data_IF_863232055562
#
_entry.id   IF_863232055562
#
_cell.length_a   1.000
_cell.length_b   1.000
_cell.length_c   1.000
_cell.angle_alpha   90.00
_cell.angle_beta   90.00
_cell.angle_gamma   90.00
#
_symmetry.space_group_name_H-M   'P 1'
#
loop_
_entity.id
_entity.type
_entity.pdbx_description
1 polymer ?
#
# COMPACT_ATOMS: atom_id res chain seq x y z
N UNK A 1 -48.92 27.11 57.26
CA UNK A 1 -48.31 26.45 55.88
C UNK A 1 -47.80 25.10 56.53
N UNK A 2 -48.14 23.90 55.43
CA UNK A 2 -47.56 23.16 55.76
C UNK A 2 -46.22 22.50 55.28
N UNK A 3 -45.46 21.96 55.82
CA UNK A 3 -44.26 21.57 55.15
C UNK A 3 -44.44 20.01 55.12
N UNK A 4 -44.56 19.64 53.85
CA UNK A 4 -44.61 18.48 53.59
C UNK A 4 -43.13 17.81 53.05
N UNK A 5 -42.34 17.26 54.17
CA UNK A 5 -41.17 16.52 53.86
C UNK A 5 -40.87 16.06 52.29
N UNK A 6 -40.08 16.32 51.58
CA UNK A 6 -39.75 15.99 50.76
C UNK A 6 -39.01 14.82 50.81
N UNK A 7 -39.75 13.60 50.28
CA UNK A 7 -39.15 12.03 50.63
C UNK A 7 -38.14 11.84 49.62
N UNK A 8 -37.00 11.82 50.17
CA UNK A 8 -35.47 11.12 49.57
C UNK A 8 -36.01 9.84 49.05
N UNK A 9 -36.92 9.67 47.97
CA UNK A 9 -36.92 8.26 47.20
C UNK A 9 -35.14 7.81 46.87
N UNK A 10 -34.90 6.81 48.19
CA UNK A 10 -33.85 6.10 48.16
C UNK A 10 -33.95 5.19 46.85
N UNK A 11 -32.85 5.02 46.31
CA UNK A 11 -32.95 3.93 44.66
C UNK A 11 -32.75 2.50 45.29
N UNK A 12 -33.67 1.70 44.91
CA UNK A 12 -34.02 0.39 45.37
C UNK A 12 -32.71 -0.56 44.93
N UNK A 13 -32.97 -1.89 45.68
CA UNK A 13 -31.66 -2.49 45.18
C UNK A 13 -31.88 -3.53 43.83
N UNK A 14 -33.38 -3.39 43.35
CA UNK A 14 -34.07 -3.62 42.11
C UNK A 14 -33.85 -2.59 40.80
N UNK A 15 -33.93 -1.14 40.97
CA UNK A 15 -33.68 -0.63 40.34
C UNK A 15 -32.16 -0.39 39.65
N UNK A 16 -31.66 -0.61 40.52
CA UNK A 16 -29.99 -0.70 40.96
C UNK A 16 -29.29 -2.04 40.01
N UNK A 17 -29.87 -2.96 40.01
CA UNK A 17 -29.75 -4.06 39.36
C UNK A 17 -30.43 -4.40 37.45
N UNK A 18 -31.48 -4.00 37.63
CA UNK A 18 -32.00 -3.27 36.48
C UNK A 18 -30.97 -2.67 35.79
N UNK A 19 -30.57 -1.33 36.11
CA UNK A 19 -29.91 -0.31 35.77
C UNK A 19 -28.26 -1.19 35.16
N UNK A 20 -27.68 -2.11 36.09
CA UNK A 20 -26.50 -2.73 36.11
C UNK A 20 -26.20 -3.48 34.84
N UNK A 21 -27.43 -4.01 34.82
CA UNK A 21 -28.36 -5.13 33.69
C UNK A 21 -28.20 -4.69 32.76
N UNK A 22 -29.14 -3.42 31.81
CA UNK A 22 -28.88 -2.52 31.02
C UNK A 22 -28.11 -1.97 30.87
N UNK A 23 -27.10 -1.35 31.45
CA UNK A 23 -25.43 -1.16 31.21
C UNK A 23 -24.77 -2.10 30.69
N UNK A 24 -24.86 -3.38 31.54
CA UNK A 24 -23.73 -4.36 30.36
C UNK A 24 -24.02 -4.44 29.16
N UNK A 25 -25.71 -4.80 29.17
CA UNK A 25 -26.13 -5.48 28.20
C UNK A 25 -25.91 -4.18 26.56
N UNK A 26 -25.94 -2.74 27.06
CA UNK A 26 -25.49 -1.92 26.07
C UNK A 26 -23.95 -1.89 25.70
N UNK A 27 -23.06 -1.86 27.20
CA UNK A 27 -21.87 -2.26 26.91
C UNK A 27 -21.51 -3.54 26.20
N UNK A 28 -21.96 -4.82 25.97
CA UNK A 28 -21.77 -5.82 25.54
C UNK A 28 -22.14 -5.28 23.43
N UNK A 29 -23.13 -4.91 23.51
CA UNK A 29 -23.36 -4.45 21.92
C UNK A 29 -22.44 -3.43 21.30
N UNK A 30 -22.10 -2.38 22.38
CA UNK A 30 -21.09 -1.31 22.01
C UNK A 30 -19.83 -2.13 21.47
N UNK A 31 -19.13 -3.10 22.14
CA UNK A 31 -17.31 -3.35 22.09
C UNK A 31 -17.90 -4.10 20.48
N UNK A 32 -18.64 -4.72 20.14
CA UNK A 32 -18.71 -5.66 18.75
C UNK A 32 -18.32 -4.16 17.64
N UNK A 33 -19.35 -3.32 17.54
CA UNK A 33 -19.42 -2.16 16.54
C UNK A 33 -18.01 -1.28 16.42
N UNK A 34 -17.76 -1.27 17.94
CA UNK A 34 -15.94 -0.50 17.74
C UNK A 34 -15.23 -1.37 17.07
N UNK A 35 -15.09 -2.57 17.19
CA UNK A 35 -13.88 -3.04 16.44
C UNK A 35 -13.85 -2.80 14.60
N UNK A 36 -15.29 -2.85 14.24
CA UNK A 36 -15.33 -2.82 13.11
C UNK A 36 -15.52 -1.33 12.12
N UNK A 37 -16.12 -0.06 13.35
CA UNK A 37 -15.66 0.95 12.94
C UNK A 37 -14.63 1.62 13.12
N UNK A 38 -13.49 0.76 13.87
CA UNK A 38 -12.06 1.15 13.72
C UNK A 38 -11.34 0.81 12.48
N UNK A 39 -11.76 -0.76 12.59
CA UNK A 39 -11.34 -0.96 10.72
C UNK A 39 -11.94 -0.81 9.81
N UNK A 40 -12.87 0.15 9.35
CA UNK A 40 -13.31 1.25 8.66
C UNK A 40 -12.89 2.43 8.50
N UNK A 41 -11.87 2.79 9.69
CA UNK A 41 -11.57 3.71 10.13
C UNK A 41 -10.11 3.79 9.44
N UNK A 42 -9.38 2.76 9.48
CA UNK A 42 -8.36 2.66 9.85
C UNK A 42 -7.91 2.55 8.09
N UNK A 43 -9.02 1.75 7.46
CA UNK A 43 -8.87 1.50 5.88
C UNK A 43 -9.51 3.08 5.13
N UNK A 44 -9.77 3.67 5.79
CA UNK A 44 -10.44 5.16 5.15
C UNK A 44 -8.97 5.69 5.22
N UNK A 45 -8.27 5.56 6.22
CA UNK A 45 -7.20 6.39 6.53
C UNK A 45 -5.83 5.84 5.77
N UNK A 46 -5.76 4.80 5.45
CA UNK A 46 -5.06 4.05 4.32
C UNK A 46 -5.70 4.45 2.51
N UNK A 47 -6.68 4.66 2.43
CA UNK A 47 -7.25 5.44 0.93
C UNK A 47 -6.86 6.75 1.02
N UNK A 48 -6.73 7.82 2.11
CA UNK A 48 -6.41 9.28 2.07
C UNK A 48 -5.09 8.91 1.77
N UNK A 49 -3.70 8.12 2.79
CA UNK A 49 -2.53 8.10 2.00
C UNK A 49 -2.24 7.53 1.08
N UNK A 50 -3.01 6.46 0.31
CA UNK A 50 -2.66 6.42 -1.20
C UNK A 50 -3.15 6.86 -2.10
N UNK A 51 -4.11 8.64 -1.77
CA UNK A 51 -3.96 9.28 -2.30
C UNK A 51 -3.26 10.28 -2.04
N UNK A 52 -2.65 11.00 -1.27
CA UNK A 52 -1.39 11.77 -1.00
C UNK A 52 -0.26 11.20 -1.53
N UNK A 53 -0.17 9.99 -1.41
CA UNK A 53 1.14 9.56 -2.22
C UNK A 53 1.09 9.33 -3.41
N UNK A 54 -0.08 9.45 -4.22
CA UNK A 54 -0.08 9.82 -5.67
C UNK A 54 0.00 10.82 -5.80
N UNK A 55 -0.23 12.09 -4.85
CA UNK A 55 0.00 13.69 -5.26
C UNK A 55 1.46 13.70 -5.46
N UNK A 56 2.36 12.86 -4.00
CA UNK A 56 3.67 13.17 -3.98
C UNK A 56 4.47 12.55 -5.36
N UNK A 57 3.89 11.48 -5.70
CA UNK A 57 4.16 10.67 -7.04
C UNK A 57 4.18 11.75 -8.24
N UNK A 58 2.92 12.09 -8.47
CA UNK A 58 2.84 13.43 -9.87
C UNK A 58 3.84 14.75 -9.36
N UNK A 59 3.82 14.71 -8.15
CA UNK A 59 4.89 16.30 -8.15
C UNK A 59 6.21 15.69 -8.40
N UNK A 60 6.71 14.86 -8.01
CA UNK A 60 7.73 14.33 -8.42
C UNK A 60 7.76 14.37 -10.02
N UNK A 61 6.85 13.96 -10.53
CA UNK A 61 7.25 13.60 -12.22
C UNK A 61 6.80 14.94 -12.72
N UNK A 62 5.95 16.11 -12.26
CA UNK A 62 6.34 16.92 -12.54
C UNK A 62 7.60 18.21 -12.40
N UNK A 63 8.15 18.12 -11.20
CA UNK A 63 9.77 18.43 -11.25
C UNK A 63 10.71 17.79 -11.85
N UNK A 64 10.31 16.60 -12.21
CA UNK A 64 11.52 15.50 -12.65
C UNK A 64 10.78 15.90 -14.63
N UNK A 65 10.48 17.03 -15.52
CA UNK A 65 10.25 17.04 -16.72
C UNK A 65 9.06 15.13 -17.41
N UNK A 66 8.50 15.32 -16.18
CA UNK A 66 7.25 14.21 -16.80
C UNK A 66 7.76 12.61 -16.38
N UNK A 67 9.30 12.75 -15.74
CA UNK A 67 9.88 11.33 -15.99
C UNK A 67 9.17 10.44 -14.48
N UNK A 68 8.42 9.78 -14.41
CA UNK A 68 8.06 8.77 -13.57
C UNK A 68 9.35 8.43 -12.51
N UNK A 69 9.00 7.77 -11.31
CA UNK A 69 9.81 7.95 -10.49
C UNK A 69 9.77 6.54 -10.34
N UNK A 70 10.93 6.06 -10.61
CA UNK A 70 11.55 4.39 -10.10
C UNK A 70 11.59 4.01 -8.77
N UNK A 71 10.92 2.75 -8.76
CA UNK A 71 10.43 2.58 -7.21
C UNK A 71 12.21 1.34 -6.71
N UNK A 72 12.93 1.21 -7.45
CA UNK A 72 14.46 0.92 -6.85
C UNK A 72 15.31 1.60 -7.99
N UNK A 73 15.87 2.57 -7.59
CA UNK A 73 17.53 3.11 -8.64
C UNK A 73 18.37 3.91 -7.26
N UNK A 74 19.27 3.69 -7.04
CA UNK A 74 19.94 4.43 -6.32
C UNK A 74 20.20 5.69 -6.72
N UNK A 75 20.12 6.61 -5.39
CA UNK A 75 20.14 8.11 -5.86
C UNK A 75 21.03 8.31 -5.06
N UNK A 76 22.42 9.05 -4.81
CA UNK A 76 23.10 9.80 -4.09
C UNK A 76 22.82 11.39 -3.79
N UNK A 77 21.62 11.44 -3.83
CA UNK A 77 21.29 12.99 -3.37
C UNK A 77 20.11 12.74 -2.59
N UNK A 78 19.67 11.56 -2.21
CA UNK A 78 18.42 11.06 -1.33
C UNK A 78 18.72 11.39 0.00
N UNK A 79 18.00 12.21 0.94
CA UNK A 79 18.15 12.58 2.03
C UNK A 79 16.72 12.47 2.73
N UNK A 80 17.28 11.97 4.47
CA UNK A 80 15.79 12.27 5.59
C UNK A 80 15.66 13.02 5.60
N UNK A 81 15.07 12.96 6.70
CA UNK A 81 13.89 14.34 6.80
C UNK A 81 15.05 15.43 7.93
N UNK A 82 15.95 15.22 8.11
CA UNK A 82 17.38 15.51 8.98
C UNK A 82 18.05 16.02 8.12
N UNK A 83 18.03 16.04 6.73
CA UNK A 83 18.58 16.61 5.60
C UNK A 83 20.41 15.94 5.31
N UNK A 84 20.31 14.46 6.48
CA UNK A 84 21.30 13.39 6.26
C UNK A 84 21.84 12.73 5.05
N UNK A 85 22.31 12.76 4.41
CA UNK A 85 22.64 11.70 2.84
C UNK A 85 22.19 10.22 3.31
N UNK A 86 21.57 9.32 2.25
CA UNK A 86 21.03 8.35 2.93
C UNK A 86 22.38 6.87 1.88
N UNK A 87 22.37 5.89 2.60
CA UNK A 87 23.26 4.97 1.88
C UNK A 87 22.37 4.27 1.69
N UNK A 88 22.77 3.02 -0.03
CA UNK A 88 22.39 1.90 -0.14
C UNK A 88 21.84 1.10 0.91
N UNK A 89 20.86 0.27 0.84
CA UNK A 89 19.99 0.55 0.24
C UNK A 89 18.88 1.38 0.24
N UNK A 90 18.85 2.39 1.38
CA UNK A 90 17.83 2.87 1.73
C UNK A 90 17.57 4.36 0.81
N UNK A 91 18.09 4.59 -0.30
CA UNK A 91 18.72 5.85 -0.87
C UNK A 91 18.28 5.21 -2.20
N UNK A 92 18.01 3.90 -2.38
CA UNK A 92 17.41 3.42 -3.38
C UNK A 92 15.84 3.03 -4.01
N UNK A 93 14.95 2.70 -2.64
CA UNK A 93 13.77 2.72 -2.71
C UNK A 93 13.12 4.00 -2.39
N UNK A 94 11.92 3.68 -3.28
CA UNK A 94 10.93 5.41 -3.45
C UNK A 94 10.75 5.92 -2.35
N UNK A 95 10.25 5.07 -1.39
CA UNK A 95 10.03 6.04 -0.10
C UNK A 95 10.46 7.36 0.08
N UNK A 96 12.19 7.33 0.99
CA UNK A 96 12.84 8.52 0.90
C UNK A 96 13.26 9.13 -0.51
N UNK A 97 13.11 8.99 -1.49
CA UNK A 97 12.97 9.58 -2.95
C UNK A 97 11.66 10.36 -3.28
N UNK A 98 10.66 9.92 -2.62
CA UNK A 98 9.24 10.60 -2.67
C UNK A 98 9.43 11.58 -1.51
N UNK A 99 10.12 11.43 -0.60
CA UNK A 99 10.16 12.32 0.77
C UNK A 99 9.97 14.21 0.37
N UNK A 100 10.26 14.46 -0.35
CA UNK A 100 10.66 15.62 -0.84
C UNK A 100 9.37 16.15 -0.87
N UNK A 101 7.77 15.49 -1.04
CA UNK A 101 7.09 15.90 -1.91
C UNK A 101 5.90 15.40 -0.87
N UNK A 102 5.86 15.03 0.05
CA UNK A 102 5.27 14.44 1.43
C UNK A 102 5.43 15.06 2.01
N UNK A 103 3.90 15.57 2.73
CA UNK A 103 3.71 16.69 3.98
C UNK A 103 4.44 15.88 5.26
N UNK A 104 3.77 14.59 5.00
CA UNK A 104 3.77 13.96 6.79
C UNK A 104 4.12 12.31 6.24
N UNK A 105 4.88 12.18 6.50
CA UNK A 105 5.58 11.01 7.19
C UNK A 105 4.27 9.75 7.54
N UNK A 106 3.65 10.05 8.75
CA UNK A 106 2.80 9.14 9.68
C UNK A 106 1.59 9.25 9.02
N UNK A 107 1.80 9.98 8.00
CA UNK A 107 0.12 10.05 7.44
C UNK A 107 0.12 9.21 6.15
N UNK A 108 1.46 8.96 5.36
CA UNK A 108 1.67 8.41 4.16
C UNK A 108 1.92 7.55 4.05
N UNK A 109 3.19 6.93 4.57
CA UNK A 109 4.18 5.95 4.52
C UNK A 109 3.96 4.91 5.29
N UNK A 110 3.96 5.71 6.78
CA UNK A 110 3.80 4.64 7.80
C UNK A 110 2.60 4.81 8.70
N UNK A 111 1.69 4.30 9.03
CA UNK A 111 0.48 4.80 9.60
C UNK A 111 -0.52 3.39 9.99
N UNK A 112 -1.46 3.54 10.47
CA UNK A 112 -2.30 2.48 11.28
C UNK A 112 -1.16 1.03 11.89
N UNK A 113 -0.87 1.84 13.17
CA UNK A 113 0.40 1.31 14.14
C UNK A 113 1.84 1.16 13.48
N UNK A 114 2.24 1.07 12.22
CA UNK A 114 3.37 1.51 11.81
C UNK A 114 4.45 3.31 12.04
N UNK A 115 3.52 3.63 12.67
CA UNK A 115 3.89 5.43 13.01
C UNK A 115 5.50 4.98 13.91
N UNK A 116 5.43 4.26 14.97
CA UNK A 116 6.64 4.09 15.64
C UNK A 116 8.13 3.72 15.21
N UNK A 117 8.07 3.51 13.98
CA UNK A 117 9.20 2.76 13.07
C UNK A 117 10.05 4.04 12.40
N UNK A 118 9.08 5.27 12.44
CA UNK A 118 9.98 6.60 12.04
C UNK A 118 10.75 6.84 13.15
N UNK A 119 10.47 6.73 14.24
CA UNK A 119 11.35 7.33 15.11
C UNK A 119 12.13 6.49 16.09
N UNK A 120 12.09 5.08 15.63
CA UNK A 120 13.49 3.83 15.55
C UNK A 120 14.72 4.79 15.14
N UNK A 121 15.89 4.01 16.31
CA UNK A 121 17.15 4.12 15.92
C UNK A 121 17.54 3.67 14.58
N UNK A 122 16.74 2.67 13.95
CA UNK A 122 16.73 2.23 12.30
C UNK A 122 15.48 3.06 11.52
N UNK A 123 15.36 4.10 11.79
CA UNK A 123 14.17 4.45 10.83
C UNK A 123 14.22 5.02 10.11
N UNK A 124 15.13 5.37 9.31
CA UNK A 124 15.66 5.45 8.20
C UNK A 124 15.13 4.27 6.94
N UNK A 125 16.21 3.02 7.69
CA UNK A 125 16.01 1.58 7.10
C UNK A 125 14.31 1.30 7.07
N UNK A 126 13.74 1.17 8.17
CA UNK A 126 12.52 0.83 8.22
C UNK A 126 11.30 1.39 7.71
N UNK A 127 11.44 2.54 7.46
CA UNK A 127 10.34 3.40 6.62
C UNK A 127 10.68 3.38 5.36
N UNK A 128 12.15 3.04 4.64
CA UNK A 128 12.19 2.51 3.14
C UNK A 128 12.12 1.18 2.99
N UNK A 129 11.77 0.31 4.07
CA UNK A 129 11.54 -1.25 3.55
C UNK A 129 10.42 -1.70 3.50
N UNK A 130 9.75 -0.93 4.78
CA UNK A 130 8.41 -1.37 5.20
C UNK A 130 7.46 -0.10 5.05
N UNK A 131 7.18 0.48 3.85
CA UNK A 131 6.36 1.39 3.69
C UNK A 131 4.94 0.37 3.83
N UNK A 132 3.61 1.48 4.64
CA UNK A 132 2.28 0.34 4.12
C UNK A 132 1.85 0.23 2.72
N UNK A 133 2.07 0.83 1.96
CA UNK A 133 1.98 0.31 0.19
C UNK A 133 3.32 0.38 -0.13
N UNK A 134 3.19 -0.84 -0.87
CA UNK A 134 4.55 -1.48 -1.66
C UNK A 134 4.02 -0.44 -3.37
N UNK A 135 5.42 0.03 -3.93
CA UNK A 135 5.05 0.23 -5.44
C UNK A 135 4.87 -0.82 -6.54
N UNK A 136 4.47 -1.18 -7.33
CA UNK A 136 4.19 -1.53 -8.83
C UNK A 136 5.67 -1.46 -9.58
N UNK A 137 6.74 -1.92 -8.95
CA UNK A 137 7.83 -1.26 -9.39
C UNK A 137 8.59 -1.98 -10.63
N UNK A 138 7.66 -3.12 -11.33
CA UNK A 138 7.84 -3.99 -12.32
C UNK A 138 7.48 -2.93 -13.88
N UNK A 139 6.79 -2.48 -13.88
CA UNK A 139 5.33 -1.72 -14.81
C UNK A 139 5.65 -0.31 -14.58
N UNK A 140 5.70 0.07 -13.47
CA UNK A 140 5.76 1.31 -13.28
C UNK A 140 7.23 2.21 -12.33
N UNK A 141 7.66 2.87 -13.63
CA UNK A 141 9.12 3.69 -13.05
C UNK A 141 10.26 2.78 -12.87
N UNK A 142 10.37 1.04 -12.85
CA UNK A 142 11.12 0.34 -12.96
C UNK A 142 11.85 0.05 -11.64
N UNK A 143 12.32 -1.10 -11.56
CA UNK A 143 13.13 -1.72 -10.71
C UNK A 143 14.51 -1.89 -11.40
N UNK A 144 15.67 -1.11 -10.97
CA UNK A 144 17.26 -1.39 -11.55
C UNK A 144 18.15 -1.94 -10.75
N UNK A 145 17.66 -2.80 -9.39
CA UNK A 145 18.45 -3.48 -8.62
C UNK A 145 18.22 -5.09 -8.47
N UNK A 146 19.37 -5.33 -7.86
CA UNK A 146 19.42 -7.36 -8.31
C UNK A 146 17.65 -8.03 -8.05
N UNK A 147 16.98 -7.66 -7.00
CA UNK A 147 16.03 -8.08 -6.75
C UNK A 147 14.46 -7.82 -7.80
N UNK A 148 15.08 -7.38 -9.25
CA UNK A 148 13.91 -6.72 -9.87
C UNK A 148 13.35 -8.35 -10.61
N UNK A 149 12.32 -8.23 -11.00
CA UNK A 149 11.62 -9.58 -11.43
C UNK A 149 11.57 -9.16 -13.07
N UNK A 150 11.99 -7.64 -13.28
CA UNK A 150 12.20 -7.56 -15.00
C UNK A 150 13.24 -6.36 -15.35
N UNK A 151 14.14 -6.25 -15.02
CA UNK A 151 14.69 -5.30 -15.11
C UNK A 151 14.37 -4.44 -16.57
N UNK A 152 14.33 -2.92 -16.37
CA UNK A 152 14.68 -2.56 -18.09
C UNK A 152 15.27 -2.11 -18.26
N UNK A 153 15.54 -2.36 -19.55
CA UNK A 153 16.94 -2.41 -20.43
C UNK A 153 16.56 -2.44 -21.95
N UNK A 154 17.51 -1.71 -22.34
CA UNK A 154 17.34 -1.49 -24.57
C UNK A 154 16.98 -2.68 -24.56
N UNK A 155 17.67 -4.15 -24.50
CA UNK A 155 17.75 -5.38 -24.99
C UNK A 155 16.46 -6.23 -24.58
N UNK A 156 15.99 -5.73 -23.29
CA UNK A 156 14.87 -6.31 -22.89
C UNK A 156 13.39 -5.67 -23.32
N UNK A 157 13.58 -4.31 -23.71
CA UNK A 157 12.46 -3.50 -24.71
C UNK A 157 12.60 -4.42 -26.03
N UNK A 158 13.03 -4.35 -26.64
CA UNK A 158 13.81 -4.47 -27.86
C UNK A 158 12.96 -5.91 -28.21
N UNK A 159 13.28 -6.71 -27.33
CA UNK A 159 11.94 -7.99 -27.24
C UNK A 159 10.74 -8.08 -27.14
N UNK A 160 10.36 -7.56 -25.64
CA UNK A 160 9.04 -7.33 -25.13
C UNK A 160 8.16 -5.81 -25.18
N UNK A 161 8.59 -5.38 -26.19
CA UNK A 161 8.31 -3.87 -26.25
C UNK A 161 8.37 -2.93 -24.73
N UNK A 162 7.88 -1.68 -24.91
CA UNK A 162 8.39 -0.81 -23.82
C UNK A 162 6.96 -0.65 -22.38
N UNK A 163 7.17 -2.33 -22.02
CA UNK A 163 6.45 -2.79 -20.73
C UNK A 163 6.30 -2.01 -19.54
N UNK A 164 7.60 -1.41 -19.13
CA UNK A 164 7.60 -0.13 -18.54
C UNK A 164 7.73 1.17 -18.35
N UNK A 165 5.87 2.20 -17.92
CA UNK A 165 6.39 3.11 -17.58
C UNK A 165 7.00 4.06 -16.91
N UNK A 166 8.11 5.07 -17.87
CA UNK A 166 8.81 5.79 -17.27
C UNK A 166 9.12 7.15 -17.37
N UNK A 167 7.88 7.60 -18.28
CA UNK A 167 7.44 8.63 -18.76
C UNK A 167 5.97 9.02 -18.63
N UNK A 168 5.89 9.90 -18.10
CA UNK A 168 4.25 10.70 -18.40
C UNK A 168 3.16 10.41 -20.17
N UNK A 169 4.23 10.95 -21.01
CA UNK A 169 4.23 10.75 -21.93
C UNK A 169 3.90 9.33 -22.48
N UNK A 170 3.82 8.36 -21.53
CA UNK A 170 3.78 6.99 -22.09
C UNK A 170 2.39 6.85 -21.54
N UNK A 171 1.26 7.49 -20.72
CA UNK A 171 0.13 6.80 -19.64
C UNK A 171 -1.26 6.96 -21.16
N UNK A 172 -0.90 7.86 -22.55
CA UNK A 172 -2.09 7.87 -23.03
C UNK A 172 -3.08 6.53 -22.96
N UNK A 173 -3.03 5.61 -23.05
CA UNK A 173 -4.29 4.21 -22.79
C UNK A 173 -4.71 3.16 -21.47
N UNK A 174 -3.72 3.80 -20.39
CA UNK A 174 -3.57 3.31 -19.12
C UNK A 174 -3.63 3.93 -18.23
N UNK A 175 -5.27 4.55 -17.61
CA UNK A 175 -4.64 5.17 -16.51
C UNK A 175 -5.35 4.25 -15.22
N UNK A 176 -6.19 3.03 -15.69
CA UNK A 176 -6.40 1.73 -14.49
C UNK A 176 -5.65 1.15 -13.94
N UNK A 177 -3.95 1.85 -14.00
CA UNK A 177 -2.50 0.83 -13.55
C UNK A 177 -2.60 0.46 -12.15
N UNK A 178 -2.20 -0.31 -11.49
CA UNK A 178 -1.97 0.02 -9.96
C UNK A 178 -0.63 0.43 -9.75
N UNK A 179 -0.38 1.74 -9.06
CA UNK A 179 1.11 2.05 -8.57
C UNK A 179 1.46 2.00 -7.58
N UNK A 180 0.77 1.88 -6.37
CA UNK A 180 0.66 1.69 -5.06
C UNK A 180 -0.28 0.25 -4.37
N UNK A 181 0.63 -0.18 -3.29
CA UNK A 181 -0.87 -1.40 -3.11
C UNK A 181 -0.27 -1.67 -1.67
N UNK A 182 -1.63 -1.79 -0.87
CA UNK A 182 -1.53 -2.23 0.27
C UNK A 182 -0.49 -3.63 0.79
N UNK A 183 0.79 -2.87 1.29
CA UNK A 183 1.70 -4.30 0.98
C UNK A 183 2.47 -5.27 2.64
N UNK A 184 2.77 -5.88 2.16
CA UNK A 184 3.21 -6.39 3.74
C UNK A 184 4.73 -7.31 3.25
N UNK A 185 5.23 -7.70 4.65
CA UNK A 185 6.91 -8.30 4.27
C UNK A 185 6.56 -9.65 5.48
N UNK A 186 8.04 -10.46 5.61
CA UNK A 186 7.94 -10.99 6.40
C UNK A 186 8.57 -10.34 8.05
N UNK A 187 7.85 -10.77 8.97
CA UNK A 187 8.09 -10.43 10.62
C UNK A 187 9.82 -10.34 10.78
N UNK A 188 10.57 -10.99 10.04
CA UNK A 188 11.72 -11.09 10.40
C UNK A 188 12.63 -10.15 9.26
N UNK A 189 11.99 -9.67 8.63
CA UNK A 189 12.63 -8.65 7.45
C UNK A 189 12.19 -7.14 8.03
N UNK A 190 10.89 -6.74 8.46
CA UNK A 190 10.47 -5.98 8.54
C UNK A 190 9.61 -5.43 10.04
N UNK A 191 8.84 -4.51 10.54
CA UNK A 191 8.42 -4.21 11.92
C UNK A 191 7.05 -4.89 11.92
N UNK A 192 7.00 -5.90 12.23
CA UNK A 192 5.88 -6.92 12.84
C UNK A 192 5.71 -7.12 11.28
N UNK A 193 6.49 -7.50 10.15
CA UNK A 193 5.59 -7.89 8.95
C UNK A 193 4.83 -6.73 8.18
N UNK A 194 4.52 -5.82 8.47
CA UNK A 194 3.61 -4.65 8.21
C UNK A 194 4.58 -3.54 6.86
N UNK A 195 3.83 -3.66 6.06
CA UNK A 195 4.73 -3.12 5.01
C UNK A 195 5.48 -3.69 3.59
N UNK A 196 5.73 -3.10 3.01
CA UNK A 196 7.29 -3.97 1.69
C UNK A 196 6.89 -2.55 0.81
N UNK A 197 8.18 -2.23 0.21
CA UNK A 197 8.95 -0.73 -0.73
C UNK A 197 8.24 -1.10 -2.10
N UNK A 198 8.15 -2.67 -2.71
CA UNK A 198 7.79 -3.60 -3.38
C UNK A 198 6.13 -4.10 -3.69
N UNK A 199 5.26 -4.10 -4.56
CA UNK A 199 4.58 -4.82 -4.46
C UNK A 199 4.67 -5.55 -6.12
N UNK A 200 4.30 -7.09 -6.31
CA UNK A 200 4.69 -7.49 -7.23
C UNK A 200 4.21 -8.42 -8.26
N UNK A 201 3.59 -8.64 -9.62
CA UNK A 201 2.33 -8.53 -10.01
C UNK A 201 2.37 -10.44 -10.30
N UNK A 202 0.71 -10.82 -10.43
CA UNK A 202 0.93 -12.02 -10.65
C UNK A 202 1.58 -12.79 -11.92
N UNK A 203 1.92 -11.67 -12.59
CA UNK A 203 2.43 -12.81 -13.89
C UNK A 203 3.21 -11.45 -14.56
N UNK A 204 4.44 -12.05 -14.71
CA UNK A 204 5.96 -11.33 -15.33
C UNK A 204 6.12 -12.39 -17.20
N UNK A 205 7.37 -12.57 -16.58
CA UNK A 205 7.46 -13.73 -18.09
C UNK A 205 6.96 -15.25 -17.72
N UNK A 206 6.96 -15.34 -16.08
CA UNK A 206 6.58 -16.69 -15.80
C UNK A 206 5.39 -16.18 -14.76
N UNK A 207 4.26 -17.44 -14.03
CA UNK A 207 3.54 -17.07 -12.92
C UNK A 207 4.29 -16.56 -11.45
N UNK A 208 4.42 -15.77 -10.69
CA UNK A 208 4.66 -14.88 -9.81
C UNK A 208 4.01 -15.12 -8.65
N UNK A 209 3.06 -15.14 -8.44
CA UNK A 209 2.08 -15.64 -7.79
C UNK A 209 1.80 -17.18 -7.49
N UNK A 210 1.56 -17.75 -6.36
CA UNK A 210 1.27 -19.10 -5.94
C UNK A 210 -0.47 -19.49 -6.26
N UNK A 211 -0.83 -20.01 -6.47
CA UNK A 211 -2.62 -20.67 -7.38
C UNK A 211 -3.05 -20.31 -6.06
N UNK A 212 -2.79 -21.00 -4.86
CA UNK A 212 -3.83 -20.98 -3.87
C UNK A 212 -4.22 -19.94 -3.29
N UNK A 213 -5.54 -19.50 -2.47
CA UNK A 213 -6.18 -18.18 -2.36
C UNK A 213 -5.00 -17.39 -1.27
N UNK A 214 -4.60 -16.56 -1.47
CA UNK A 214 -4.58 -15.15 -0.46
C UNK A 214 -4.50 -15.89 1.21
N UNK A 215 -4.03 -16.21 2.31
CA UNK A 215 -4.45 -15.61 3.33
C UNK A 215 -3.36 -14.73 4.36
N UNK A 216 -3.48 -14.74 5.68
CA UNK A 216 -2.66 -13.54 6.25
C UNK A 216 -1.30 -14.64 6.90
N UNK A 217 -1.13 -15.90 6.70
CA UNK A 217 -0.39 -16.97 7.55
C UNK A 217 0.29 -17.74 6.27
N UNK A 218 0.07 -17.27 4.91
CA UNK A 218 0.60 -17.46 3.43
C UNK A 218 1.59 -16.50 3.52
N UNK A 219 3.17 -16.87 3.11
CA UNK A 219 4.40 -16.21 3.45
C UNK A 219 4.19 -14.41 2.21
N UNK A 220 4.14 -13.45 2.37
CA UNK A 220 4.43 -12.37 1.64
C UNK A 220 4.26 -12.87 -0.04
N UNK A 221 6.18 -13.64 -0.29
CA UNK A 221 6.34 -12.90 -1.86
C UNK A 221 5.49 -14.42 -2.40
N UNK A 222 4.51 -15.28 -1.96
CA UNK A 222 3.60 -16.20 -2.48
C UNK A 222 2.31 -15.38 -3.15
N UNK A 223 2.19 -14.25 -2.85
CA UNK A 223 1.44 -12.89 -3.41
C UNK A 223 2.07 -12.11 -3.97
N UNK A 224 3.08 -12.14 -3.93
CA UNK A 224 4.14 -10.78 -4.45
C UNK A 224 3.69 -9.39 -3.63
N UNK A 225 3.82 -9.57 -2.22
CA UNK A 225 4.04 -9.01 -1.18
C UNK A 225 2.59 -8.08 -1.27
N UNK A 226 1.48 -8.23 -1.84
CA UNK A 226 0.31 -7.85 -1.18
C UNK A 226 -0.52 -8.15 0.08
N UNK A 227 -0.93 -7.30 0.26
CA UNK A 227 -1.68 -7.52 1.99
C UNK A 227 -3.09 -6.92 1.49
N UNK A 228 -4.21 -8.65 1.55
CA UNK A 228 -5.63 -8.20 1.80
C UNK A 228 -5.86 -8.06 3.05
N UNK A 229 -5.66 -7.00 3.92
CA UNK A 229 -5.73 -6.97 5.19
C UNK A 229 -7.09 -6.47 5.40
N UNK A 230 -7.70 -5.44 4.69
CA UNK A 230 -9.38 -5.29 4.64
C UNK A 230 -10.52 -5.91 4.25
N UNK A 231 -10.35 -7.04 5.05
CA UNK A 231 -11.74 -8.15 4.47
C UNK A 231 -11.58 -8.54 2.96
N UNK A 232 -9.89 -9.18 3.15
CA UNK A 232 -10.46 -9.77 1.73
C UNK A 232 -9.92 -8.90 0.73
N UNK A 233 -9.85 -7.81 0.91
CA UNK A 233 -9.07 -6.49 -0.32
C UNK A 233 -8.39 -5.66 0.31
N UNK A 234 -7.42 -5.58 -0.97
CA UNK A 234 -6.65 -4.42 -0.35
C UNK A 234 -6.76 -2.92 -0.79
N UNK A 235 -6.42 -2.01 -0.38
CA UNK A 235 -6.33 -0.62 -0.42
C UNK A 235 -4.97 -0.77 -2.43
N UNK A 236 -5.54 0.04 -3.50
CA UNK A 236 -4.68 0.00 -4.43
C UNK A 236 -4.47 2.18 -4.50
N UNK A 237 -3.76 2.55 -4.94
CA UNK A 237 -3.04 3.60 -5.35
C UNK A 237 -3.35 3.86 -6.88
N UNK A 238 -3.99 4.51 -7.58
CA UNK A 238 -4.12 4.22 -8.77
C UNK A 238 -3.47 5.26 -9.75
N UNK A 239 -2.73 5.47 -11.11
CA UNK A 239 -2.10 5.99 -12.20
C UNK A 239 -2.43 7.37 -12.57
N UNK A 240 -4.39 7.18 -12.52
CA UNK A 240 -5.20 7.96 -12.20
C UNK A 240 -5.20 8.96 -10.97
N UNK A 241 -4.70 9.30 -10.16
CA UNK A 241 -4.49 9.39 -9.25
C UNK A 241 -5.60 9.16 -7.94
N UNK A 242 -6.33 8.21 -8.18
CA UNK A 242 -7.70 7.75 -7.72
C UNK A 242 -7.22 6.50 -6.15
N UNK A 243 -7.97 6.37 -5.84
CA UNK A 243 -7.89 5.38 -4.59
C UNK A 243 -9.22 4.06 -4.61
N UNK A 244 -8.79 2.77 -4.98
CA UNK A 244 -9.42 1.97 -4.92
C UNK A 244 -9.50 0.98 -4.09
N UNK A 245 -10.36 -0.28 -3.98
CA UNK A 245 -10.50 -1.53 -3.23
C UNK A 245 -10.26 -2.52 -4.12
N UNK A 246 -9.27 -3.41 -4.11
CA UNK A 246 -9.16 -4.44 -4.91
C UNK A 246 -9.01 -5.37 -3.64
N UNK A 247 -10.03 -6.86 -4.28
CA UNK A 247 -9.88 -8.22 -3.75
C UNK A 247 -9.10 -9.06 -4.82
N UNK A 248 -8.71 -10.21 -4.11
CA UNK A 248 -7.94 -11.02 -4.99
C UNK A 248 -7.87 -11.69 -5.96
N UNK A 249 -9.17 -11.66 -6.71
CA UNK A 249 -9.56 -12.19 -8.22
C UNK A 249 -9.11 -10.93 -9.23
N UNK A 250 -9.61 -9.40 -8.65
CA UNK A 250 -9.17 -8.27 -9.68
C UNK A 250 -7.67 -7.95 -9.39
N UNK A 251 -7.47 -8.56 -8.19
CA UNK A 251 -5.66 -8.48 -8.50
C UNK A 251 -4.63 -9.40 -9.56
N UNK A 252 -5.57 -10.75 -9.46
CA UNK A 252 -4.88 -11.79 -10.13
C UNK A 252 -5.05 -11.36 -11.81
N UNK A 253 -5.75 -10.14 -11.87
CA UNK A 253 -5.66 -9.64 -13.23
C UNK A 253 -4.85 -8.52 -14.00
N UNK A 254 -4.53 -9.29 -14.73
CA UNK A 254 -2.89 -8.06 -15.30
C UNK A 254 -3.36 -6.55 -15.84
N UNK A 255 -4.63 -6.72 -16.32
CA UNK A 255 -5.04 -5.39 -16.91
C UNK A 255 -4.99 -4.12 -15.54
N UNK A 256 -4.60 -4.63 -14.52
CA UNK A 256 -4.38 -3.64 -13.79
C UNK A 256 -2.80 -3.63 -13.39
N UNK A 257 -1.96 -4.47 -13.89
CA UNK A 257 -0.58 -4.42 -13.50
C UNK A 257 0.02 -3.56 -14.72
N UNK A 258 0.09 -4.24 -15.94
CA UNK A 258 0.74 -4.20 -16.97
C UNK A 258 0.17 -3.14 -18.26
N UNK A 259 0.85 -2.53 -18.90
CA UNK A 259 0.44 -1.18 -19.25
C UNK A 259 0.36 -2.12 -20.98
N UNK A 260 1.03 -2.92 -21.21
CA UNK A 260 0.81 -3.63 -22.34
C UNK A 260 -0.02 -5.19 -22.21
N UNK A 261 -0.72 -5.60 -21.03
CA UNK A 261 -1.84 -6.40 -21.12
C UNK A 261 -3.16 -5.53 -20.96
N UNK A 262 -2.69 -4.13 -20.63
CA UNK A 262 -3.71 -3.08 -20.68
C UNK A 262 -4.60 -2.50 -22.35
N UNK A 263 -3.59 -2.68 -22.76
CA UNK A 263 -3.61 -1.79 -24.62
C UNK A 263 -4.24 -3.52 -25.14
N UNK A 264 -3.97 -4.85 -24.82
CA UNK A 264 -3.94 -5.80 -25.45
C UNK A 264 -5.09 -6.74 -25.12
N UNK A 265 -6.11 -6.29 -23.94
CA UNK A 265 -7.07 -6.47 -23.31
C UNK A 265 -6.96 -8.30 -22.80
N UNK A 266 -4.97 -8.56 -22.06
CA UNK A 266 -4.90 -9.53 -21.43
C UNK A 266 -5.17 -9.86 -19.65
N UNK A 267 -6.39 -10.35 -19.32
CA UNK A 267 -6.57 -10.95 -17.78
C UNK A 267 -5.25 -11.55 -17.61
N UNK A 268 -4.69 -12.37 -18.39
CA UNK A 268 -3.62 -13.70 -17.52
C UNK A 268 -2.74 -13.57 -17.77
N UNK A 269 -2.23 -12.62 -18.54
CA UNK A 269 -0.59 -12.41 -19.19
C UNK A 269 -0.32 -11.11 -19.07
N UNK A 270 1.07 -10.66 -18.60
CA UNK A 270 1.65 -9.30 -18.27
C UNK A 270 1.68 -9.08 -20.31
N UNK A 271 2.23 -9.73 -20.92
CA UNK A 271 2.63 -9.63 -22.48
C UNK A 271 2.43 -9.99 -23.45
N UNK A 272 1.72 -9.50 -24.53
CA UNK A 272 1.37 -10.37 -25.51
C UNK A 272 1.98 -11.09 -26.33
N UNK A 273 1.61 -12.34 -26.70
CA UNK A 273 1.67 -13.96 -27.61
C UNK A 273 3.58 -13.20 -28.21
N UNK A 274 3.54 -12.07 -29.09
CA UNK A 274 4.50 -11.77 -30.16
C UNK A 274 5.61 -11.20 -29.93
N UNK A 275 5.35 -10.85 -28.53
CA UNK A 275 6.50 -10.20 -27.29
C UNK A 275 7.20 -11.50 -26.72
N UNK A 276 7.06 -12.55 -26.75
CA UNK A 276 7.18 -13.96 -26.54
C UNK A 276 8.00 -14.81 -27.15
N UNK A 277 8.13 -14.33 -28.55
CA UNK A 277 8.63 -15.13 -29.38
C UNK A 277 10.39 -14.53 -29.80
N UNK A 278 11.09 -14.35 -29.18
CA UNK A 278 12.47 -14.39 -30.35
C UNK A 278 13.66 -14.50 -29.02
#
# INVERSE_FOLDING_TARGET
MKFFPKEKEAFTLIELLVSLTLIAAIAAVSISSISLFKRQAMMSKEMTAARNLMVAFNLFSNDNDGAILPGYKTDLSAKNQWGDTLAAPVNARYPWRLYPYIHDVTGTLVYNGNEPVFNHEHGDYLVSVSPNLGMNTTFIGGHFGSGSLLRPSARVEEKIGPFCIRHTSQIRYAPNLIVFLSARSNPDEAWEGRGYFEVQPPVVLRNNWKSKPWSQDAKPDEHGFADLRWNGKAVAAMLDGSARLFDEEELRDMRHWSPLAVEADLKDDAFPPFYRKR
#
